data_IF_883141357360
#
_entry.id   IF_883141357360
#
_cell.length_a   1.000
_cell.length_b   1.000
_cell.length_c   1.000
_cell.angle_alpha   90.00
_cell.angle_beta   90.00
_cell.angle_gamma   90.00
#
_symmetry.space_group_name_H-M   'P 1'
#
loop_
_entity.id
_entity.type
_entity.pdbx_description
1 polymer ?
#
# COMPACT_ATOMS: atom_id res chain seq x y z
N UNK A 1 6.70 -21.36 -23.87
CA UNK A 1 5.24 -21.24 -23.96
C UNK A 1 5.05 -19.75 -22.81
N UNK A 2 4.95 -18.40 -23.42
CA UNK A 2 4.80 -17.22 -22.90
C UNK A 2 5.65 -17.30 -20.96
N UNK A 3 6.72 -17.34 -21.18
CA UNK A 3 6.92 -16.17 -19.78
C UNK A 3 6.55 -14.90 -19.04
N UNK A 4 5.16 -15.56 -18.82
CA UNK A 4 4.40 -14.21 -18.52
C UNK A 4 5.41 -13.61 -16.98
N UNK A 5 5.72 -12.93 -17.17
CA UNK A 5 6.60 -11.98 -16.04
C UNK A 5 5.15 -11.37 -14.76
N UNK A 6 5.13 -12.26 -13.85
CA UNK A 6 4.15 -11.69 -12.73
C UNK A 6 3.94 -10.07 -13.17
N UNK A 7 2.69 -10.17 -13.15
CA UNK A 7 2.34 -8.31 -12.96
C UNK A 7 1.42 -8.20 -12.54
N UNK A 8 0.86 -6.98 -12.25
CA UNK A 8 -0.32 -6.48 -11.69
C UNK A 8 -0.86 -5.90 -12.60
N UNK A 9 -0.51 -5.42 -13.64
CA UNK A 9 -1.10 -4.93 -14.90
C UNK A 9 -2.45 -4.88 -15.03
N UNK A 10 -3.04 -6.28 -15.43
CA UNK A 10 -4.36 -6.92 -15.59
C UNK A 10 -4.97 -6.42 -14.82
N UNK A 11 -5.38 -6.09 -13.48
CA UNK A 11 -5.57 -6.09 -12.09
C UNK A 11 -5.99 -4.28 -11.98
N UNK A 12 -5.27 -3.71 -12.50
CA UNK A 12 -5.22 -2.52 -12.39
C UNK A 12 -6.55 -1.78 -13.12
N UNK A 13 -7.69 -1.11 -12.72
CA UNK A 13 -8.40 -0.75 -13.42
C UNK A 13 -8.20 0.64 -14.04
N UNK A 14 -8.39 1.20 -15.11
CA UNK A 14 -8.08 2.63 -16.02
C UNK A 14 -8.88 3.61 -15.81
N UNK A 15 -8.46 3.38 -13.88
CA UNK A 15 -9.08 5.08 -12.77
C UNK A 15 -8.09 5.44 -12.46
N UNK A 16 -8.42 7.12 -11.72
CA UNK A 16 -7.54 7.41 -10.52
C UNK A 16 -8.07 7.23 -9.33
N UNK A 17 -9.78 6.80 -9.11
CA UNK A 17 -10.14 6.97 -8.19
C UNK A 17 -9.63 6.05 -6.75
N UNK A 18 -8.88 6.20 -5.96
CA UNK A 18 -8.50 5.23 -4.85
C UNK A 18 -9.29 3.86 -4.45
N UNK A 19 -10.15 4.59 -4.03
CA UNK A 19 -11.45 3.22 -3.76
C UNK A 19 -11.68 2.25 -4.30
N UNK A 20 -11.56 3.08 -5.88
CA UNK A 20 -11.90 1.58 -7.12
C UNK A 20 -10.63 1.00 -7.55
N UNK A 21 -9.35 1.61 -7.29
CA UNK A 21 -7.74 1.02 -7.10
C UNK A 21 -7.98 0.02 -5.78
N UNK A 22 -7.71 0.07 -4.51
CA UNK A 22 -8.18 -0.25 -3.35
C UNK A 22 -8.87 -2.00 -3.36
N UNK A 23 -10.15 -1.65 -4.16
CA UNK A 23 -11.06 -2.69 -4.37
C UNK A 23 -10.53 -3.48 -5.55
N UNK A 24 -9.99 -3.11 -6.29
CA UNK A 24 -8.43 -3.89 -7.43
C UNK A 24 -7.42 -4.63 -6.93
N UNK A 25 -7.20 -4.13 -6.01
CA UNK A 25 -5.34 -4.50 -5.60
C UNK A 25 -6.09 -5.63 -4.68
N UNK A 26 -7.34 -5.79 -3.91
CA UNK A 26 -7.36 -6.68 -3.26
C UNK A 26 -8.04 -8.04 -3.76
N UNK A 27 -7.82 -8.16 -5.29
CA UNK A 27 -8.63 -9.26 -6.65
C UNK A 27 -7.60 -9.71 -7.16
N UNK A 28 -5.85 -8.46 -6.77
CA UNK A 28 -4.79 -8.97 -7.71
C UNK A 28 -4.51 -10.30 -7.23
N UNK A 29 -3.71 -11.05 -8.30
CA UNK A 29 -3.01 -12.31 -8.23
C UNK A 29 -1.69 -12.49 -9.22
N UNK A 30 -1.37 -11.04 -9.06
CA UNK A 30 -0.33 -10.43 -9.86
C UNK A 30 1.02 -11.36 -10.21
N UNK A 31 0.91 -11.93 -8.97
CA UNK A 31 2.41 -12.51 -8.44
C UNK A 31 1.88 -13.61 -6.93
N UNK A 32 2.51 -14.18 -6.25
CA UNK A 32 2.64 -15.30 -5.53
C UNK A 32 2.31 -15.07 -3.79
N UNK A 33 2.52 -13.80 -3.74
CA UNK A 33 1.98 -12.89 -2.41
C UNK A 33 0.72 -13.21 -2.03
N UNK A 34 -0.02 -13.10 -2.94
CA UNK A 34 -1.97 -13.24 -2.30
C UNK A 34 -2.07 -14.61 -1.08
N UNK A 35 -1.18 -15.54 -2.02
CA UNK A 35 -1.39 -16.77 -1.17
C UNK A 35 -1.31 -16.87 0.24
N UNK A 36 -0.53 -16.21 0.82
CA UNK A 36 -0.06 -16.30 2.47
C UNK A 36 -0.27 -15.26 2.94
N UNK A 37 -0.68 -14.13 2.41
CA UNK A 37 -1.48 -12.99 3.19
C UNK A 37 -2.60 -12.80 3.64
N UNK A 38 -3.14 -12.33 4.92
CA UNK A 38 -4.19 -11.98 5.12
C UNK A 38 -5.10 -10.98 4.52
N UNK A 39 -4.65 -10.33 3.65
CA UNK A 39 -5.33 -9.46 3.37
C UNK A 39 -4.79 -8.51 2.41
N UNK A 40 -4.88 -7.52 1.51
CA UNK A 40 -4.17 -6.52 0.53
C UNK A 40 -4.38 -5.77 1.90
N UNK A 41 -2.96 -4.66 2.54
CA UNK A 41 -2.26 -3.75 2.40
C UNK A 41 -2.60 -2.51 1.28
N UNK A 42 -2.98 -1.50 1.09
CA UNK A 42 -3.00 -0.76 0.51
C UNK A 42 -2.54 0.47 0.56
N UNK A 43 -2.68 2.03 0.32
CA UNK A 43 -2.40 2.78 0.90
C UNK A 43 -3.32 3.85 1.56
N UNK A 44 -3.02 4.66 2.67
CA UNK A 44 -3.56 5.32 3.13
C UNK A 44 -3.41 6.71 3.20
N UNK A 45 -4.33 7.93 3.27
CA UNK A 45 -4.29 9.40 3.62
C UNK A 45 -5.07 10.44 1.92
N UNK A 46 -4.81 11.07 1.94
CA UNK A 46 -6.04 12.04 0.95
C UNK A 46 -5.71 12.19 -0.44
N UNK A 47 -6.31 11.94 -1.34
CA UNK A 47 -6.18 11.97 -2.84
C UNK A 47 -5.33 12.94 -3.36
N UNK A 48 -5.22 14.11 -2.88
CA UNK A 48 -4.73 15.21 -2.82
C UNK A 48 -3.65 15.69 -2.13
N UNK A 49 -2.93 14.50 -1.43
CA UNK A 49 -1.45 14.67 -0.88
C UNK A 49 -0.66 15.19 -1.50
N UNK A 50 -0.26 16.40 -1.06
CA UNK A 50 1.52 16.85 -1.45
C UNK A 50 2.52 15.85 -1.82
N UNK A 51 2.26 15.14 -0.45
CA UNK A 51 3.35 14.22 -0.63
C UNK A 51 3.46 12.73 -0.48
N UNK A 52 3.66 11.47 -1.22
CA UNK A 52 3.67 10.28 -0.71
C UNK A 52 4.77 9.62 -0.47
N UNK A 53 4.72 8.87 1.02
CA UNK A 53 5.37 8.11 0.69
C UNK A 53 5.71 6.19 0.76
N UNK A 54 6.08 6.09 0.40
CA UNK A 54 6.36 4.83 -0.29
C UNK A 54 7.58 3.74 0.35
N UNK A 55 6.92 2.70 1.36
CA UNK A 55 7.72 1.91 1.51
C UNK A 55 8.13 0.78 1.35
N UNK A 56 8.39 -0.39 1.45
CA UNK A 56 8.84 -1.59 1.01
C UNK A 56 7.57 -2.48 0.56
N UNK A 57 7.19 -3.53 1.93
CA UNK A 57 6.47 -4.18 2.14
C UNK A 57 5.30 -4.39 3.92
N UNK A 58 4.35 -4.52 3.44
CA UNK A 58 3.61 -4.75 4.38
C UNK A 58 4.45 -5.64 5.22
N UNK A 59 4.55 -5.08 6.93
CA UNK A 59 4.68 -6.84 8.36
C UNK A 59 3.44 -7.22 8.30
N UNK A 60 3.58 -7.91 9.84
CA UNK A 60 3.06 -8.87 10.36
C UNK A 60 1.57 -8.06 10.97
N UNK A 61 1.47 -7.04 11.81
CA UNK A 61 0.69 -5.78 12.20
C UNK A 61 0.06 -5.83 11.30
N UNK A 62 0.37 -5.21 10.35
CA UNK A 62 -0.32 -3.86 8.85
C UNK A 62 -0.92 -5.13 7.96
N UNK A 63 -0.12 -6.35 7.73
CA UNK A 63 -1.59 -7.44 7.00
C UNK A 63 -2.68 -7.76 8.16
N UNK A 64 -2.45 -7.82 9.68
CA UNK A 64 -3.56 -7.90 10.04
C UNK A 64 -4.42 -6.98 10.17
N UNK A 65 -3.78 -5.98 9.95
CA UNK A 65 -5.01 -4.76 10.02
C UNK A 65 -5.32 -4.10 9.03
N UNK A 66 -4.72 -4.88 7.40
CA UNK A 66 -5.45 -4.19 6.64
C UNK A 66 -4.63 -2.48 6.25
N UNK A 67 -3.65 -1.73 7.39
CA UNK A 67 -3.82 -0.48 7.24
C UNK A 67 -2.19 -0.46 7.01
N UNK A 68 -1.54 0.73 6.50
CA UNK A 68 -0.61 1.00 6.64
C UNK A 68 0.99 1.21 7.46
N UNK A 69 2.18 0.76 7.78
CA UNK A 69 2.87 1.85 8.67
C UNK A 69 1.99 2.27 10.46
N UNK A 70 1.46 0.53 10.64
CA UNK A 70 0.98 0.80 12.08
C UNK A 70 1.62 0.08 13.10
N UNK A 71 3.03 -0.40 12.77
CA UNK A 71 4.15 -1.00 13.51
C UNK A 71 5.08 0.01 13.59
N UNK A 72 5.87 -0.67 14.76
CA UNK A 72 7.17 0.39 15.18
C UNK A 72 7.43 1.10 14.24
N UNK A 73 7.46 0.99 13.32
CA UNK A 73 8.45 1.36 11.89
C UNK A 73 7.17 2.63 11.63
N UNK A 74 6.16 1.88 11.61
CA UNK A 74 5.35 3.67 11.32
C UNK A 74 4.79 4.21 12.18
N UNK A 75 5.12 3.81 13.58
CA UNK A 75 5.50 4.57 14.67
C UNK A 75 6.72 5.66 14.62
N UNK A 76 7.97 5.23 13.94
CA UNK A 76 9.24 5.81 13.71
C UNK A 76 8.78 7.12 12.53
N UNK A 77 8.06 6.87 11.11
CA UNK A 77 7.88 7.25 10.25
C UNK A 77 6.88 8.52 11.06
N UNK A 78 5.47 8.49 11.56
CA UNK A 78 5.26 9.32 12.08
C UNK A 78 6.06 10.30 13.01
N UNK A 79 6.68 10.10 13.51
CA UNK A 79 7.41 10.82 14.06
C UNK A 79 8.61 11.71 13.05
N UNK A 80 9.01 11.49 12.50
CA UNK A 80 9.99 11.76 11.43
C UNK A 80 9.42 12.84 10.24
N UNK A 81 7.87 12.12 10.44
CA UNK A 81 6.90 13.17 9.47
C UNK A 81 6.69 14.84 10.06
N UNK A 82 6.63 14.51 11.15
CA UNK A 82 6.74 15.30 12.41
C UNK A 82 7.58 16.45 12.45
N UNK A 83 8.69 15.65 12.47
CA UNK A 83 9.84 16.91 12.78
C UNK A 83 10.21 17.28 11.45
N UNK A 84 9.82 17.01 10.53
CA UNK A 84 10.18 17.28 9.29
C UNK A 84 9.00 18.36 9.02
N UNK A 85 8.54 18.74 9.48
CA UNK A 85 7.30 19.91 9.86
C UNK A 85 6.10 19.76 8.68
N UNK A 86 6.43 18.40 8.37
CA UNK A 86 4.76 17.76 7.26
C UNK A 86 3.39 17.13 8.84
N UNK A 87 2.43 17.65 7.65
CA UNK A 87 1.05 16.78 8.43
C UNK A 87 0.67 15.81 8.33
N UNK A 88 1.15 14.18 8.54
CA UNK A 88 0.36 13.06 8.76
C UNK A 88 -1.28 12.82 7.76
N UNK A 89 -2.23 13.99 8.46
CA UNK A 89 -3.34 14.13 8.09
C UNK A 89 -3.05 14.10 6.16
N UNK A 90 -2.03 15.23 5.53
CA UNK A 90 -2.18 15.54 4.53
C UNK A 90 -1.13 14.38 3.74
N UNK A 91 -0.39 14.13 3.99
CA UNK A 91 0.46 12.81 3.46
C UNK A 91 -0.23 11.34 2.65
N UNK A 92 0.19 11.08 1.96
CA UNK A 92 -0.62 9.57 1.47
C UNK A 92 0.87 8.89 1.62
N UNK A 93 0.63 7.36 2.65
CA UNK A 93 1.56 6.84 2.51
C UNK A 93 0.90 4.87 2.00
N UNK A 94 2.36 4.30 1.44
CA UNK A 94 2.19 3.26 0.82
C UNK A 94 3.01 2.17 1.05
N UNK A 95 2.89 1.24 0.60
CA UNK A 95 4.11 0.29 0.11
C UNK A 95 4.33 0.00 -1.03
N UNK A 96 5.84 -0.62 -1.84
CA UNK A 96 6.00 -1.16 -3.64
C UNK A 96 5.17 -2.29 -3.56
N UNK A 97 5.30 -3.37 -2.48
CA UNK A 97 4.69 -4.58 -2.69
C UNK A 97 3.06 -4.13 -2.01
N UNK A 98 2.08 -4.73 -2.00
CA UNK A 98 1.13 -5.21 -1.45
C UNK A 98 1.25 -6.69 -0.46
N UNK A 99 1.01 -6.73 0.23
CA UNK A 99 0.44 -8.27 1.13
C UNK A 99 -1.05 -8.64 0.82
N UNK A 100 -1.17 -9.37 -1.23
CA UNK A 100 -2.33 -9.72 -1.36
C UNK A 100 -2.42 -9.66 -2.38
#
# INVERSE_FOLDING_TARGET
>A
MSDTVPTAVPFVPPTRDLDALRAAAQQCRGCDLYKDATQTVFGEGPPDAEVAMVGEQPGDMEDREGRPFVGPAGKLLDRAIAEAGLDRARTYVTNAVFSG
#
